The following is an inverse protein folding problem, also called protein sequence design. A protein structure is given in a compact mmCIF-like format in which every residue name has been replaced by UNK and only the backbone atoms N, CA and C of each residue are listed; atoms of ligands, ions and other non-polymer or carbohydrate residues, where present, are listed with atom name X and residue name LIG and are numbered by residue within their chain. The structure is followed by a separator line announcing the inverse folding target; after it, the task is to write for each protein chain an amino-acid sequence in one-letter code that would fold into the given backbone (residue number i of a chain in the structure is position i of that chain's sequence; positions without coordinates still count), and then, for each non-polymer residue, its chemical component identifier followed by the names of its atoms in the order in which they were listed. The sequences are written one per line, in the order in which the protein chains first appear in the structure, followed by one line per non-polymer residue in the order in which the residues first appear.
data_IF_655076316308
#
_entry.id   IF_655076316308
#
_cell.length_a   1.000
_cell.length_b   1.000
_cell.length_c   1.000
_cell.angle_alpha   90.00
_cell.angle_beta   90.00
_cell.angle_gamma   90.00
#
_symmetry.space_group_name_H-M   'P 1'
#
loop_
_entity.id
_entity.type
_entity.pdbx_description
1 polymer ?
#
# COMPACT_ATOMS: atom_id res chain seq x y z
N UNK A 1 72.64 -16.32 -34.21
CA UNK A 1 71.68 -15.84 -34.51
C UNK A 1 70.98 -16.49 -33.50
N UNK A 2 71.16 -16.30 -32.48
CA UNK A 2 70.26 -16.77 -31.06
C UNK A 2 69.74 -15.72 -30.30
N UNK A 3 70.46 -14.57 -30.19
CA UNK A 3 69.76 -13.68 -29.00
C UNK A 3 68.54 -12.70 -29.73
N UNK A 4 68.05 -12.83 -30.55
CA UNK A 4 66.50 -12.40 -30.76
C UNK A 4 65.34 -13.43 -29.91
N UNK A 5 65.70 -14.62 -30.04
CA UNK A 5 64.61 -15.68 -29.64
C UNK A 5 64.20 -15.56 -28.13
N UNK A 6 65.55 -14.91 -27.10
CA UNK A 6 64.95 -15.15 -25.15
C UNK A 6 63.93 -13.81 -25.37
N UNK A 7 63.55 -12.49 -26.65
CA UNK A 7 63.15 -11.09 -25.97
C UNK A 7 62.10 -11.64 -25.81
N UNK A 8 61.03 -12.39 -27.04
CA UNK A 8 59.85 -12.78 -27.21
C UNK A 8 58.94 -13.66 -25.82
N UNK A 9 59.69 -14.32 -25.23
CA UNK A 9 58.94 -15.51 -24.14
C UNK A 9 58.75 -14.34 -23.28
N UNK A 10 59.65 -13.20 -22.67
CA UNK A 10 58.97 -12.60 -21.32
C UNK A 10 57.99 -11.83 -21.51
N UNK A 11 57.65 -11.21 -22.83
CA UNK A 11 56.42 -10.50 -23.04
C UNK A 11 55.30 -11.19 -22.98
N UNK A 12 55.45 -12.98 -23.15
CA UNK A 12 54.05 -13.71 -23.01
C UNK A 12 53.61 -14.00 -21.54
N UNK A 13 54.74 -14.62 -20.70
CA UNK A 13 54.28 -14.87 -19.36
C UNK A 13 53.98 -13.43 -18.90
N UNK A 14 53.99 -12.32 -18.74
CA UNK A 14 53.97 -10.95 -18.38
C UNK A 14 52.39 -10.53 -18.45
N UNK A 15 52.04 -11.19 -19.75
CA UNK A 15 50.45 -10.65 -20.51
C UNK A 15 49.38 -11.48 -19.90
N UNK A 16 50.00 -13.02 -19.10
CA UNK A 16 48.73 -13.80 -18.63
C UNK A 16 48.44 -13.28 -17.25
N UNK A 17 49.54 -13.27 -16.64
CA UNK A 17 49.17 -12.72 -14.65
C UNK A 17 48.89 -11.09 -14.91
N UNK A 18 48.58 -10.65 -15.22
CA UNK A 18 47.73 -8.95 -15.50
C UNK A 18 46.56 -9.42 -15.99
N UNK A 19 46.30 -10.37 -16.63
CA UNK A 19 44.96 -11.03 -17.10
C UNK A 19 43.93 -11.28 -15.93
N UNK A 20 44.93 -12.40 -15.46
CA UNK A 20 44.68 -12.97 -13.65
C UNK A 20 44.16 -12.03 -12.47
N UNK A 21 44.85 -11.04 -12.75
CA UNK A 21 44.89 -9.96 -11.32
C UNK A 21 43.90 -8.74 -12.18
N UNK A 22 43.55 -8.83 -13.43
CA UNK A 22 41.89 -8.26 -13.50
C UNK A 22 40.96 -8.78 -13.50
N UNK A 23 40.95 -10.44 -13.76
CA UNK A 23 39.76 -10.66 -13.14
C UNK A 23 39.59 -11.49 -11.71
N UNK A 24 40.21 -11.66 -11.17
CA UNK A 24 40.02 -11.24 -9.63
C UNK A 24 39.53 -10.35 -8.67
N UNK A 25 39.80 -8.80 -9.51
CA UNK A 25 39.58 -7.78 -8.92
C UNK A 25 38.13 -7.66 -9.68
N UNK A 26 37.66 -8.06 -10.38
CA UNK A 26 36.61 -8.40 -11.11
C UNK A 26 35.44 -9.27 -10.81
N UNK A 27 35.73 -10.24 -10.05
CA UNK A 27 35.20 -10.98 -9.00
C UNK A 27 34.73 -10.54 -7.72
N UNK A 28 36.12 -10.08 -7.03
CA UNK A 28 35.72 -9.08 -5.59
C UNK A 28 34.91 -8.12 -5.54
N UNK A 29 34.60 -7.00 -6.67
CA UNK A 29 33.71 -6.31 -7.00
C UNK A 29 32.00 -6.88 -7.29
N UNK A 30 32.39 -7.78 -8.17
CA UNK A 30 30.87 -8.60 -8.13
C UNK A 30 30.65 -9.25 -6.73
N UNK A 31 31.20 -9.67 -6.29
CA UNK A 31 30.71 -10.37 -4.86
C UNK A 31 30.55 -8.82 -3.67
N UNK A 32 31.05 -7.87 -3.75
CA UNK A 32 31.05 -7.02 -2.58
C UNK A 32 29.43 -6.07 -3.37
N UNK A 33 29.07 -6.03 -4.33
CA UNK A 33 27.90 -5.69 -5.21
C UNK A 33 26.72 -6.40 -4.56
N UNK A 34 27.01 -7.44 -4.49
CA UNK A 34 26.23 -8.69 -4.35
C UNK A 34 25.77 -8.84 -3.55
N UNK A 35 26.66 -9.02 -2.02
CA UNK A 35 26.32 -8.67 -0.58
C UNK A 35 25.41 -7.60 -0.28
N UNK A 36 25.96 -6.05 -1.03
CA UNK A 36 25.52 -5.38 -0.38
C UNK A 36 24.14 -5.02 -1.46
N UNK A 37 23.47 -5.82 -2.49
CA UNK A 37 22.15 -6.04 -2.70
C UNK A 37 21.57 -6.70 -2.09
N UNK A 38 22.01 -8.10 -1.23
CA UNK A 38 21.41 -8.66 -0.22
C UNK A 38 21.30 -8.31 0.74
N UNK A 39 21.79 -7.55 1.71
CA UNK A 39 21.75 -6.40 2.86
C UNK A 39 20.47 -5.61 2.27
N UNK A 40 20.47 -4.50 1.08
CA UNK A 40 19.00 -3.74 0.90
C UNK A 40 18.15 -5.00 1.17
N UNK A 41 17.91 -5.82 0.43
CA UNK A 41 16.67 -6.81 0.69
C UNK A 41 16.61 -7.17 1.79
N UNK A 42 17.32 -7.53 2.72
CA UNK A 42 17.24 -7.87 3.94
C UNK A 42 16.49 -6.67 5.03
N UNK A 43 16.74 -5.65 4.93
CA UNK A 43 16.37 -4.31 5.26
C UNK A 43 14.99 -4.39 4.63
N UNK A 44 14.74 -4.45 3.73
CA UNK A 44 13.61 -4.11 2.86
C UNK A 44 12.70 -5.26 3.47
N UNK A 45 13.14 -6.49 4.01
CA UNK A 45 12.16 -7.29 4.00
C UNK A 45 11.71 -7.15 5.86
N UNK A 46 12.61 -6.66 6.08
CA UNK A 46 12.75 -6.78 8.05
C UNK A 46 11.91 -5.28 8.05
N UNK A 47 11.54 -3.96 7.55
CA UNK A 47 10.71 -3.02 6.96
C UNK A 47 9.41 -3.45 6.37
N UNK A 48 9.42 -4.51 5.91
CA UNK A 48 8.10 -5.04 5.43
C UNK A 48 7.10 -6.05 6.62
N UNK A 49 8.22 -6.85 7.60
CA UNK A 49 7.93 -7.51 8.92
C UNK A 49 7.19 -6.39 9.99
N UNK A 50 8.56 -5.25 10.06
CA UNK A 50 7.80 -4.26 11.34
C UNK A 50 6.94 -3.68 10.86
N UNK A 51 6.58 -2.84 9.44
CA UNK A 51 5.46 -2.45 9.00
C UNK A 51 4.03 -3.54 9.23
N UNK A 52 3.78 -4.83 8.87
CA UNK A 52 3.13 -5.38 9.12
C UNK A 52 2.56 -5.76 10.35
N UNK A 53 3.61 -5.81 11.51
CA UNK A 53 3.47 -5.53 12.82
C UNK A 53 2.76 -4.59 13.34
N UNK A 54 3.22 -3.52 13.11
CA UNK A 54 2.75 -2.06 13.18
C UNK A 54 0.95 -2.03 12.75
N UNK A 55 0.90 -2.09 11.53
CA UNK A 55 -0.57 -2.60 10.87
C UNK A 55 -1.38 -3.51 11.46
N UNK A 56 -0.78 -4.33 12.27
CA UNK A 56 -1.40 -5.66 12.89
C UNK A 56 -1.75 -5.22 14.12
N UNK A 57 -1.08 -4.15 14.90
CA UNK A 57 -1.42 -3.98 16.13
C UNK A 57 -2.09 -2.59 16.12
N UNK A 58 -1.87 -1.46 14.76
CA UNK A 58 -2.52 -0.67 14.84
C UNK A 58 -3.98 -1.15 14.60
N UNK A 59 -4.66 -1.92 13.83
CA UNK A 59 -5.60 -2.72 13.39
C UNK A 59 -6.95 -2.82 14.36
N UNK A 60 -6.38 -3.63 15.85
CA UNK A 60 -6.90 -4.29 16.58
C UNK A 60 -7.14 -2.44 17.49
N UNK A 61 -6.82 -2.16 17.46
CA UNK A 61 -6.42 -0.73 18.45
C UNK A 61 -7.91 0.56 17.56
N UNK A 62 -7.75 0.35 15.84
CA UNK A 62 -8.63 0.53 15.25
C UNK A 62 -10.52 0.29 15.36
N UNK A 63 -9.95 -0.50 15.36
CA UNK A 63 -11.17 -1.97 15.53
C UNK A 63 -11.70 -1.42 16.95
N UNK A 64 -11.10 -1.45 17.96
CA UNK A 64 -11.67 -1.01 19.76
C UNK A 64 -12.29 0.57 19.82
N UNK A 65 -11.23 1.19 19.07
CA UNK A 65 -11.43 2.94 19.24
C UNK A 65 -12.94 2.82 18.39
N UNK A 66 -12.79 1.94 17.03
CA UNK A 66 -14.52 2.12 16.25
C UNK A 66 -15.63 1.84 16.97
N UNK A 67 -15.55 0.49 17.52
CA UNK A 67 -16.47 -0.02 18.29
C UNK A 67 -17.01 1.14 19.53
N UNK A 68 -15.94 1.54 20.10
CA UNK A 68 -16.28 2.54 21.00
C UNK A 68 -16.88 3.90 20.67
N UNK A 69 -16.76 3.85 19.51
CA UNK A 69 -17.43 5.29 18.76
C UNK A 69 -18.37 5.05 18.40
N UNK A 70 -18.75 3.61 18.20
CA UNK A 70 -20.37 3.06 17.99
C UNK A 70 -20.73 3.24 19.36
N UNK A 71 -20.55 2.60 20.53
CA UNK A 71 -21.17 2.45 21.32
C UNK A 71 -21.20 3.87 21.87
N UNK A 72 -20.54 4.55 21.99
CA UNK A 72 -20.81 6.10 22.39
C UNK A 72 -22.02 6.83 21.85
N UNK A 73 -22.17 6.62 20.26
CA UNK A 73 -22.89 7.12 19.70
C UNK A 73 -23.85 6.47 19.70
N UNK A 74 -24.52 5.37 19.95
CA UNK A 74 -25.63 4.21 20.76
C UNK A 74 -25.89 5.32 22.20
N UNK A 75 -24.76 5.40 22.76
CA UNK A 75 -24.96 5.84 24.20
C UNK A 75 -25.67 7.23 23.90
N UNK A 76 -25.12 8.16 23.40
CA UNK A 76 -25.99 9.49 23.32
C UNK A 76 -27.20 9.31 22.58
N UNK A 77 -27.44 8.54 21.72
CA UNK A 77 -28.95 8.61 21.39
C UNK A 77 -29.77 8.36 22.32
N UNK A 78 -29.39 7.36 22.93
CA UNK A 78 -30.36 6.72 23.80
C UNK A 78 -30.57 7.91 25.26
N UNK A 79 -29.40 8.35 25.57
CA UNK A 79 -29.50 9.39 26.35
C UNK A 79 -30.79 10.28 25.55
N UNK A 80 -30.38 11.11 24.90
CA UNK A 80 -31.66 11.95 24.13
C UNK A 80 -32.69 11.53 24.37
N UNK A 81 -33.15 10.00 24.09
CA UNK A 81 -34.59 9.22 23.92
C UNK A 81 -34.92 9.30 25.45
N UNK A 82 -33.88 9.18 26.37
CA UNK A 82 -34.46 9.37 27.79
C UNK A 82 -35.06 10.23 28.07
N UNK A 83 -34.74 11.77 28.00
CA UNK A 83 -34.16 12.81 27.98
C UNK A 83 -35.87 13.28 27.15
N UNK A 84 -36.26 12.84 26.44
CA UNK A 84 -37.19 13.35 25.56
C UNK A 84 -38.84 12.53 26.35
N UNK A 85 -38.49 11.46 27.02
CA UNK A 85 -39.69 10.48 27.61
C UNK A 85 -39.82 11.30 28.97
N UNK A 86 -38.94 12.17 29.32
CA UNK A 86 -38.99 12.84 30.78
C UNK A 86 -39.74 14.38 30.53
N UNK A 87 -39.71 14.89 29.42
CA UNK A 87 -40.49 16.29 29.30
C UNK A 87 -41.35 15.88 28.24
N UNK A 88 -42.69 16.38 29.28
CA UNK A 88 -44.24 16.83 28.67
C UNK A 88 -44.44 16.79 27.50
N UNK A 89 -43.61 17.86 26.68
CA UNK A 89 -43.49 18.20 24.99
C UNK A 89 -42.94 17.02 24.55
N UNK A 90 -42.72 15.83 24.34
CA UNK A 90 -42.02 15.07 23.51
C UNK A 90 -42.07 14.53 22.22
N UNK A 91 -43.02 15.00 22.03
CA UNK A 91 -43.38 15.37 20.31
C UNK A 91 -41.85 16.44 19.64
N UNK A 92 -41.69 17.48 20.38
CA UNK A 92 -41.12 18.95 20.37
C UNK A 92 -40.00 18.07 20.28
N UNK A 93 -39.88 17.76 21.15
CA UNK A 93 -38.12 17.15 21.80
C UNK A 93 -37.71 16.19 20.60
N UNK A 94 -38.28 15.37 20.28
CA UNK A 94 -38.12 13.93 19.52
C UNK A 94 -37.89 14.80 17.91
N UNK A 95 -38.69 15.71 17.85
CA UNK A 95 -38.36 16.32 16.61
C UNK A 95 -37.03 17.22 16.45
N UNK A 96 -36.35 17.79 17.90
CA UNK A 96 -35.14 18.91 17.59
C UNK A 96 -33.85 17.77 17.43
N UNK A 97 -34.48 16.45 18.25
CA UNK A 97 -33.34 15.77 18.37
C UNK A 97 -33.23 14.54 17.02
N UNK A 98 -34.18 14.87 16.34
CA UNK A 98 -34.29 13.97 15.02
C UNK A 98 -33.26 15.37 13.78
N UNK A 99 -33.45 16.09 13.97
CA UNK A 99 -33.01 17.38 13.46
C UNK A 99 -31.44 17.30 13.26
N UNK A 100 -31.48 17.38 14.81
CA UNK A 100 -29.96 17.44 15.15
C UNK A 100 -28.93 16.48 14.89
N UNK A 101 -29.39 15.22 14.46
CA UNK A 101 -28.78 13.95 14.56
C UNK A 101 -28.77 14.24 12.64
N UNK A 102 -29.66 14.14 11.88
CA UNK A 102 -30.00 14.74 10.40
C UNK A 102 -28.90 15.50 10.31
N UNK A 103 -28.75 16.71 10.72
CA UNK A 103 -27.17 17.42 10.10
C UNK A 103 -26.09 17.16 10.89
N UNK A 104 -25.96 16.25 11.78
CA UNK A 104 -24.36 15.68 12.13
C UNK A 104 -24.32 14.66 11.11
N UNK A 105 -25.32 13.90 11.18
CA UNK A 105 -25.52 13.03 9.85
C UNK A 105 -24.87 13.54 8.13
N UNK A 106 -25.22 14.25 7.86
CA UNK A 106 -24.83 14.95 6.81
C UNK A 106 -23.73 15.67 6.55
N UNK A 107 -22.36 16.23 7.62
CA UNK A 107 -21.78 16.74 8.08
C UNK A 107 -20.52 15.17 8.36
N UNK A 108 -21.20 14.43 8.69
CA UNK A 108 -19.93 13.39 9.19
C UNK A 108 -20.03 12.36 7.58
N UNK A 109 -21.42 12.33 6.59
CA UNK A 109 -21.64 12.10 5.40
C UNK A 109 -20.20 12.64 4.34
N UNK A 110 -20.75 13.93 4.60
CA UNK A 110 -19.57 14.69 3.59
C UNK A 110 -18.45 14.68 3.77
N UNK A 111 -17.85 14.72 5.31
CA UNK A 111 -16.83 14.34 5.59
C UNK A 111 -16.21 13.48 5.20
N UNK A 112 -16.57 12.19 5.82
CA UNK A 112 -16.45 11.00 5.45
C UNK A 112 -15.97 10.41 4.45
N UNK A 113 -17.07 10.77 2.91
CA UNK A 113 -16.87 10.85 1.80
C UNK A 113 -15.73 11.76 1.13
N UNK A 114 -15.32 12.39 1.87
CA UNK A 114 -14.43 13.82 0.90
C UNK A 114 -12.81 13.24 1.58
N UNK A 115 -12.66 12.26 2.63
CA UNK A 115 -12.03 11.76 3.38
C UNK A 115 -11.49 10.21 2.97
N UNK A 116 -12.23 9.40 2.18
CA UNK A 116 -12.40 8.22 1.12
C UNK A 116 -11.51 8.60 0.23
N UNK A 117 -9.93 8.24 0.60
CA UNK A 117 -9.16 7.62 -0.50
C UNK A 117 -9.32 7.06 -1.61
N UNK A 118 -10.09 5.67 -1.13
CA UNK A 118 -10.37 4.47 -1.64
C UNK A 118 -10.57 4.61 -3.26
N UNK A 119 -10.25 4.69 -3.83
CA UNK A 119 -9.66 4.75 -6.08
C UNK A 119 -9.99 2.82 -5.80
N UNK A 120 -10.59 2.90 -6.90
CA UNK A 120 -11.38 1.56 -7.11
C UNK A 120 -10.15 0.66 -7.38
N UNK A 121 -10.39 -0.85 -7.02
CA UNK A 121 -9.41 -1.56 -6.66
C UNK A 121 -8.83 -1.95 -8.18
N UNK A 122 -7.27 -1.85 -8.52
CA UNK A 122 -6.31 -1.59 -9.42
C UNK A 122 -7.16 -2.88 -10.47
N UNK A 123 -7.07 -4.12 -10.24
CA UNK A 123 -7.51 -5.59 -10.70
C UNK A 123 -8.97 -5.06 -11.53
N UNK A 124 -9.84 -4.56 -10.73
CA UNK A 124 -10.98 -4.41 -10.82
C UNK A 124 -11.48 -3.60 -12.13
N UNK A 125 -10.72 -2.32 -12.33
CA UNK A 125 -10.44 -1.62 -13.59
C UNK A 125 -9.42 -2.04 -14.77
N UNK A 126 -9.34 -3.58 -14.35
CA UNK A 126 -8.46 -3.57 -15.65
C UNK A 126 -10.10 -5.32 -16.22
N UNK A 127 -10.76 -5.57 -15.53
CA UNK A 127 -11.78 -6.34 -16.01
C UNK A 127 -12.72 -5.46 -16.62
N UNK A 128 -13.32 -4.37 -15.97
CA UNK A 128 -14.24 -3.91 -16.77
C UNK A 128 -13.62 -2.98 -17.50
N UNK A 129 -12.66 -2.65 -18.02
CA UNK A 129 -11.77 -2.15 -19.43
C UNK A 129 -12.13 -3.05 -20.39
N UNK A 130 -11.65 -4.39 -19.97
CA UNK A 130 -12.06 -5.77 -21.06
C UNK A 130 -13.08 -6.06 -20.89
N UNK A 131 -14.42 -5.54 -20.14
CA UNK A 131 -15.93 -5.66 -20.53
C UNK A 131 -16.18 -4.64 -21.44
N UNK A 132 -15.52 -3.65 -20.96
CA UNK A 132 -16.47 -2.59 -21.69
C UNK A 132 -15.63 -2.52 -23.30
N UNK A 133 -14.73 -3.01 -23.72
CA UNK A 133 -13.92 -3.60 -25.05
C UNK A 133 -14.84 -4.22 -25.64
N UNK A 134 -15.22 -5.17 -24.72
CA UNK A 134 -16.51 -6.55 -25.23
C UNK A 134 -17.51 -6.01 -25.88
N UNK A 135 -18.48 -5.26 -24.82
CA UNK A 135 -19.60 -4.66 -25.35
C UNK A 135 -19.20 -3.78 -26.18
N UNK A 136 -18.14 -2.68 -26.49
CA UNK A 136 -18.42 -2.46 -27.97
C UNK A 136 -18.09 -2.99 -29.40
N UNK A 137 -17.60 -3.80 -28.84
CA UNK A 137 -17.31 -5.11 -30.29
C UNK A 137 -18.70 -5.69 -30.60
N UNK A 138 -19.26 -6.36 -29.37
CA UNK A 138 -20.83 -6.36 -29.46
C UNK A 138 -21.92 -5.82 -30.09
N UNK A 139 -21.73 -4.58 -29.62
CA UNK A 139 -22.49 -3.89 -29.89
C UNK A 139 -21.97 -3.05 -32.02
N UNK A 140 -21.25 -3.25 -32.26
CA UNK A 140 -20.63 -3.16 -33.46
C UNK A 140 -20.63 -3.92 -34.57
N UNK A 141 -20.55 -5.47 -34.21
CA UNK A 141 -20.85 -6.52 -34.35
C UNK A 141 -22.15 -7.09 -35.44
N UNK A 142 -23.27 -6.59 -34.47
CA UNK A 142 -24.78 -6.48 -34.51
C UNK A 142 -25.32 -5.24 -35.02
N UNK A 143 -24.67 -4.49 -35.58
CA UNK A 143 -25.08 -3.29 -36.45
C UNK A 143 -24.90 -3.94 -38.10
N UNK A 144 -24.87 -4.74 -38.60
CA UNK A 144 -25.03 -4.96 -40.02
C UNK A 144 -26.21 -6.12 -40.26
#
# INVERSE_FOLDING_TARGET
MDSAQRASATGSARTTANGNARHGLIDLARVAVEDTVRLVQQEIQLAKIELKEMLRSNIKAAVFLGIAALCGLLFFIMLLVTIALIIPAHALVAGIETVLFLVLALILGLVGKSRLLIGPPPKTMTTLKEDAEWAKQVLKRNGK
#
